data_IF_489871981482
#
_entry.id   IF_489871981482
#
_cell.length_a   1.000
_cell.length_b   1.000
_cell.length_c   1.000
_cell.angle_alpha   90.00
_cell.angle_beta   90.00
_cell.angle_gamma   90.00
#
_symmetry.space_group_name_H-M   'P 1'
#
loop_
_entity.id
_entity.type
_entity.pdbx_description
1 polymer ?
#
# COMPACT_ATOMS: atom_id res chain seq x y z
N UNK A 1 -17.08 9.45 23.43
CA UNK A 1 -16.01 8.85 22.39
C UNK A 1 -16.29 7.56 21.86
N UNK A 2 -16.52 6.74 20.60
CA UNK A 2 -16.22 5.62 20.25
C UNK A 2 -14.99 5.55 19.77
N UNK A 3 -14.47 4.34 20.01
CA UNK A 3 -13.30 3.77 19.11
C UNK A 3 -13.68 2.67 18.34
N UNK A 4 -13.44 2.04 17.38
CA UNK A 4 -13.48 0.85 16.84
C UNK A 4 -13.02 -0.46 17.73
N UNK A 5 -13.14 -0.84 18.06
CA UNK A 5 -12.89 -2.21 18.75
C UNK A 5 -11.40 -3.05 18.33
N UNK A 6 -12.19 -3.28 16.99
CA UNK A 6 -11.10 -3.93 16.28
C UNK A 6 -9.30 -2.58 16.21
N UNK A 7 -9.37 -1.38 16.03
CA UNK A 7 -8.18 -0.39 15.69
C UNK A 7 -7.83 -0.27 17.72
N UNK A 8 -8.55 -0.55 18.59
CA UNK A 8 -7.85 -0.67 20.00
C UNK A 8 -7.07 -2.21 20.32
N UNK A 9 -7.14 -2.84 19.30
CA UNK A 9 -6.10 -4.36 19.46
C UNK A 9 -5.20 -4.23 18.80
N UNK A 10 -4.88 -3.63 18.00
CA UNK A 10 -3.50 -3.21 16.80
C UNK A 10 -3.17 -1.66 17.39
N UNK A 11 -1.78 -2.14 17.78
CA UNK A 11 -0.92 -1.23 18.03
C UNK A 11 0.17 -0.72 16.95
N UNK A 12 0.92 0.14 16.58
CA UNK A 12 1.59 0.41 15.36
C UNK A 12 2.61 -0.53 15.34
N UNK A 13 2.98 -1.42 16.14
CA UNK A 13 3.94 -2.54 16.36
C UNK A 13 3.23 -3.38 15.06
N UNK A 14 1.96 -3.97 16.00
CA UNK A 14 1.36 -4.89 14.86
C UNK A 14 1.04 -4.58 13.51
N UNK A 15 0.51 -4.04 12.74
CA UNK A 15 0.58 -2.89 12.17
C UNK A 15 1.98 -3.42 11.17
N UNK A 16 2.93 -2.47 11.34
CA UNK A 16 4.10 -3.06 10.58
C UNK A 16 4.38 -4.04 10.31
N UNK A 17 4.02 -4.71 11.63
CA UNK A 17 4.63 -6.13 11.40
C UNK A 17 3.43 -7.31 10.81
N UNK A 18 2.23 -6.85 10.48
CA UNK A 18 1.43 -7.39 9.18
C UNK A 18 1.60 -6.93 8.24
N UNK A 19 2.04 -5.48 7.96
CA UNK A 19 2.33 -5.26 6.65
C UNK A 19 3.50 -5.54 5.87
N UNK A 20 4.50 -5.58 7.05
CA UNK A 20 5.77 -6.69 6.64
C UNK A 20 5.70 -7.98 6.01
N UNK A 21 4.66 -8.69 6.63
CA UNK A 21 4.61 -10.16 6.10
C UNK A 21 3.58 -10.53 4.98
N UNK A 22 2.53 -9.37 4.60
CA UNK A 22 2.00 -9.20 3.67
C UNK A 22 2.36 -9.62 2.60
N UNK A 23 2.39 -11.21 1.79
CA UNK A 23 2.59 -11.61 0.70
C UNK A 23 2.49 -10.80 -0.57
N UNK A 24 2.14 -9.69 -0.78
CA UNK A 24 1.53 -8.47 -1.55
C UNK A 24 2.18 -9.10 -2.90
N UNK A 25 3.96 -9.35 -2.82
CA UNK A 25 4.43 -9.47 -4.34
C UNK A 25 4.20 -10.98 -4.74
N UNK A 26 3.03 -11.97 -4.08
CA UNK A 26 3.00 -13.45 -4.71
C UNK A 26 2.07 -12.69 -6.40
N UNK A 27 1.65 -11.37 -5.91
CA UNK A 27 0.62 -11.40 -7.69
C UNK A 27 1.13 -9.43 -7.80
N UNK A 28 1.47 -8.78 -6.92
CA UNK A 28 1.31 -7.06 -6.98
C UNK A 28 3.13 -7.41 -7.79
N UNK A 29 3.44 -6.44 -8.40
CA UNK A 29 4.84 -6.13 -8.96
C UNK A 29 5.28 -4.39 -7.97
N UNK A 30 6.47 -5.06 -8.34
CA UNK A 30 7.30 -3.71 -7.29
C UNK A 30 7.61 -3.09 -8.64
N UNK A 31 6.41 -1.68 -8.39
CA UNK A 31 6.58 -0.59 -9.31
C UNK A 31 7.20 0.49 -8.81
N UNK A 32 7.74 1.42 -9.70
CA UNK A 32 8.89 1.87 -9.41
C UNK A 32 8.27 3.63 -8.57
N UNK A 33 9.13 4.41 -7.73
CA UNK A 33 8.99 5.51 -7.45
C UNK A 33 9.27 6.56 -8.24
N UNK A 34 8.68 7.34 -9.11
CA UNK A 34 9.07 8.22 -9.99
C UNK A 34 8.99 9.75 -9.72
N UNK A 35 9.88 10.38 -9.90
CA UNK A 35 10.31 11.76 -9.73
C UNK A 35 9.38 12.45 -10.42
N UNK A 36 8.44 13.47 -9.96
CA UNK A 36 7.65 14.54 -10.93
C UNK A 36 8.14 15.72 -10.81
N UNK A 37 8.92 15.81 -12.24
CA UNK A 37 10.13 17.10 -11.66
C UNK A 37 9.15 18.56 -11.83
N UNK A 38 8.17 19.08 -12.68
CA UNK A 38 7.37 19.79 -13.24
C UNK A 38 6.38 20.29 -11.71
N UNK A 39 5.89 19.11 -11.18
CA UNK A 39 5.50 19.35 -10.12
C UNK A 39 6.17 19.92 -8.78
N UNK A 40 7.56 19.15 -8.64
CA UNK A 40 8.21 19.55 -7.32
C UNK A 40 8.58 20.92 -7.91
N UNK A 41 8.83 20.96 -8.75
CA UNK A 41 9.65 22.89 -9.23
C UNK A 41 8.55 23.90 -8.77
N UNK A 42 7.13 23.18 -9.07
CA UNK A 42 5.98 24.66 -8.67
C UNK A 42 5.86 23.95 -7.07
N UNK A 43 5.90 23.24 -6.25
CA UNK A 43 5.63 23.31 -5.17
C UNK A 43 7.10 23.44 -3.91
N UNK A 44 8.34 23.46 -4.74
CA UNK A 44 9.86 23.61 -4.00
C UNK A 44 9.63 22.47 -3.30
N UNK A 45 9.36 21.53 -3.14
CA UNK A 45 9.74 20.35 -2.80
C UNK A 45 9.60 19.06 -3.73
N UNK A 46 10.70 17.91 -3.28
CA UNK A 46 10.46 16.61 -4.28
C UNK A 46 9.51 15.89 -3.98
N UNK A 47 8.72 15.35 -4.93
CA UNK A 47 7.34 15.07 -5.24
C UNK A 47 7.82 14.06 -5.85
N UNK A 48 7.33 12.75 -5.35
CA UNK A 48 7.69 11.13 -6.19
C UNK A 48 6.08 10.81 -6.21
N UNK A 49 5.84 9.82 -7.43
CA UNK A 49 4.14 8.78 -7.12
C UNK A 49 4.94 7.86 -7.30
N UNK A 50 4.06 6.65 -6.58
CA UNK A 50 4.28 5.18 -6.58
C UNK A 50 3.77 4.82 -7.69
N UNK A 51 4.06 4.37 -8.97
CA UNK A 51 3.52 4.15 -10.34
C UNK A 51 2.68 2.79 -10.19
N UNK A 52 1.46 2.54 -9.61
CA UNK A 52 0.51 1.39 -9.22
C UNK A 52 -0.44 1.32 -10.61
N UNK A 53 -0.32 2.50 -11.26
CA UNK A 53 -0.71 2.05 -12.82
C UNK A 53 -0.55 1.08 -13.51
N UNK A 54 1.19 0.82 -13.37
CA UNK A 54 1.77 0.04 -14.02
C UNK A 54 1.61 -1.50 -13.31
N UNK A 55 0.91 -1.57 -12.30
CA UNK A 55 0.60 -3.19 -11.83
C UNK A 55 -0.33 -3.91 -13.12
N UNK A 56 -1.04 -5.07 -13.39
CA UNK A 56 -1.15 -5.60 -14.33
C UNK A 56 -2.69 -5.90 -14.18
N UNK A 57 -3.11 -5.12 -12.92
CA UNK A 57 -4.83 -4.34 -13.23
C UNK A 57 -4.79 -2.78 -12.90
N UNK A 58 -3.59 -1.94 -13.34
CA UNK A 58 -3.65 -0.68 -13.10
C UNK A 58 -4.30 0.04 -11.94
N UNK A 59 -3.57 -0.52 -10.80
CA UNK A 59 -4.16 0.52 -9.66
C UNK A 59 -3.53 -0.50 -8.73
N UNK A 60 -3.69 0.08 -7.48
CA UNK A 60 -2.93 0.23 -6.32
C UNK A 60 -4.10 -1.38 -5.36
N UNK A 61 -5.40 -1.42 -5.95
CA UNK A 61 -5.94 -2.12 -5.25
C UNK A 61 -5.66 -3.81 -5.03
N UNK A 62 -4.57 -3.59 -6.19
CA UNK A 62 -4.24 -5.68 -6.51
C UNK A 62 -3.68 -5.87 -4.74
N UNK A 63 -3.03 -5.14 -4.15
CA UNK A 63 -2.18 -5.22 -3.10
C UNK A 63 -3.36 -5.96 -1.84
N UNK A 64 -4.30 -4.95 -1.46
CA UNK A 64 -5.40 -5.17 -0.47
C UNK A 64 -5.89 -5.86 -1.13
N UNK A 65 -6.35 -6.30 -2.14
CA UNK A 65 -7.56 -7.52 -2.60
C UNK A 65 -6.81 -8.80 -2.37
N UNK A 66 -5.52 -8.67 -3.19
CA UNK A 66 -4.74 -10.03 -2.78
C UNK A 66 -4.44 -10.38 -1.06
N UNK A 67 -4.24 -9.57 -0.49
CA UNK A 67 -3.65 -10.04 0.34
C UNK A 67 -5.19 -10.36 1.33
N UNK A 68 -6.39 -10.08 1.32
CA UNK A 68 -7.62 -9.90 1.91
C UNK A 68 -7.89 -11.81 1.13
N UNK A 69 -7.74 -11.73 0.03
CA UNK A 69 -8.36 -12.80 -0.78
C UNK A 69 -7.72 -14.00 -0.14
N UNK A 70 -5.96 -13.76 0.10
CA UNK A 70 -5.40 -15.04 0.52
C UNK A 70 -5.40 -15.49 1.41
N UNK A 71 -6.22 -14.25 2.81
CA UNK A 71 -6.78 -15.43 4.30
C UNK A 71 -7.67 -15.99 4.28
N UNK A 72 -8.77 -15.65 3.01
CA UNK A 72 -9.60 -16.75 3.05
C UNK A 72 -9.34 -18.30 2.98
N UNK A 73 -10.55 -18.67 3.66
CA UNK A 73 -9.95 -20.56 3.77
C UNK A 73 -10.47 -21.15 3.02
N UNK A 74 -9.98 -21.93 2.50
CA UNK A 74 -10.96 -22.79 1.30
C UNK A 74 -11.95 -23.25 1.90
#
# INVERSE_FOLDING_TARGET
MNEPVADARWDSARYLREILRAPVYEAAEHTPLQEMPALSARLGSTVEVKREDLQAVHSFKIRGAYNAMRSLSP
#
